data_IF_094271603306
#
_entry.id   IF_094271603306
#
_cell.length_a   1.000
_cell.length_b   1.000
_cell.length_c   1.000
_cell.angle_alpha   90.00
_cell.angle_beta   90.00
_cell.angle_gamma   90.00
#
_symmetry.space_group_name_H-M   'P 1'
#
loop_
_entity.id
_entity.type
_entity.pdbx_description
1 polymer ?
#
# COMPACT_ATOMS: atom_id res chain seq x y z
N UNK A 1 -9.33 -4.53 -20.40
CA UNK A 1 -9.32 -6.14 -19.83
C UNK A 1 -8.29 -5.68 -18.48
N UNK A 2 -6.94 -5.39 -19.14
CA UNK A 2 -5.67 -5.80 -18.62
C UNK A 2 -5.57 -4.81 -17.17
N UNK A 3 -5.90 -3.23 -16.91
CA UNK A 3 -5.88 -2.85 -15.76
C UNK A 3 -6.86 -3.17 -14.68
N UNK A 4 -8.24 -3.09 -15.18
CA UNK A 4 -8.87 -4.25 -14.24
C UNK A 4 -8.69 -5.44 -13.10
N UNK A 5 -7.68 -6.09 -14.60
CA UNK A 5 -7.01 -7.24 -13.98
C UNK A 5 -5.85 -7.00 -13.00
N UNK A 6 -5.01 -5.99 -13.05
CA UNK A 6 -4.38 -4.80 -12.32
C UNK A 6 -4.60 -4.84 -11.15
N UNK A 7 -5.66 -4.26 -10.66
CA UNK A 7 -6.23 -3.61 -9.67
C UNK A 7 -7.07 -4.84 -8.87
N UNK A 8 -7.61 -5.96 -9.58
CA UNK A 8 -8.09 -7.13 -8.52
C UNK A 8 -6.99 -7.90 -7.99
N UNK A 9 -6.00 -7.93 -9.19
CA UNK A 9 -4.60 -8.88 -8.31
C UNK A 9 -4.34 -8.14 -6.99
N UNK A 10 -3.78 -6.62 -6.97
CA UNK A 10 -3.19 -6.00 -6.29
C UNK A 10 -4.72 -6.15 -5.16
N UNK A 11 -5.65 -5.83 -5.05
CA UNK A 11 -6.73 -6.39 -4.12
C UNK A 11 -6.41 -7.72 -3.49
N UNK A 12 -5.96 -8.94 -4.27
CA UNK A 12 -5.80 -10.43 -4.03
C UNK A 12 -4.60 -10.01 -2.93
N UNK A 13 -3.60 -9.79 -3.21
CA UNK A 13 -2.58 -9.39 -3.01
C UNK A 13 -2.21 -8.49 -1.61
N UNK A 14 -3.25 -7.45 -1.19
CA UNK A 14 -3.42 -6.73 -0.07
C UNK A 14 -4.62 -7.75 0.66
N UNK A 15 -5.18 -8.17 0.45
CA UNK A 15 -6.18 -9.24 1.22
C UNK A 15 -5.46 -10.65 1.64
N UNK A 16 -4.56 -10.88 0.84
CA UNK A 16 -3.56 -12.94 1.13
C UNK A 16 -2.33 -11.80 1.88
N UNK A 17 -1.69 -10.91 2.12
CA UNK A 17 -1.07 -10.71 2.66
C UNK A 17 -1.36 -10.15 3.97
N UNK A 18 -2.89 -9.04 4.10
CA UNK A 18 -3.39 -9.29 5.72
C UNK A 18 -3.64 -10.42 5.91
N UNK A 19 -4.21 -11.41 5.63
CA UNK A 19 -4.23 -12.74 6.66
C UNK A 19 -3.03 -13.36 6.78
N UNK A 20 -2.00 -13.33 6.13
CA UNK A 20 -0.44 -13.75 6.51
C UNK A 20 -0.14 -12.91 7.36
N UNK A 21 -0.47 -11.50 7.45
CA UNK A 21 0.01 -10.78 8.53
C UNK A 21 -0.39 -10.70 10.01
N UNK A 22 -2.00 -10.89 9.82
CA UNK A 22 -2.58 -11.10 10.68
C UNK A 22 -2.89 -12.21 11.90
N UNK A 23 -2.61 -13.37 11.11
CA UNK A 23 -2.70 -14.65 11.78
C UNK A 23 -1.28 -15.12 11.92
N UNK A 24 -0.18 -15.03 10.81
CA UNK A 24 0.78 -16.15 11.22
C UNK A 24 2.12 -15.32 11.55
N UNK A 25 1.81 -13.83 11.92
CA UNK A 25 2.96 -13.04 12.02
C UNK A 25 2.48 -12.07 13.53
N UNK A 26 1.07 -12.60 13.86
CA UNK A 26 0.72 -11.87 15.15
C UNK A 26 1.59 -11.83 16.58
N UNK A 27 2.18 -12.89 16.25
CA UNK A 27 3.52 -12.74 17.65
C UNK A 27 4.64 -12.24 17.24
N UNK A 28 4.59 -11.45 15.71
CA UNK A 28 6.17 -10.56 15.45
C UNK A 28 5.40 -9.09 15.63
N UNK A 29 4.27 -8.59 15.82
CA UNK A 29 3.82 -7.46 15.78
C UNK A 29 2.79 -7.22 16.51
N UNK A 30 2.24 -8.22 17.56
CA UNK A 30 0.93 -8.30 19.21
C UNK A 30 -0.29 -7.45 18.24
N UNK A 31 -0.34 -6.20 17.68
CA UNK A 31 -1.10 -6.03 17.28
C UNK A 31 -2.18 -6.45 16.31
N UNK A 32 -3.69 -6.32 16.68
CA UNK A 32 -4.78 -7.34 16.04
C UNK A 32 -5.31 -6.31 14.97
N UNK A 33 -5.67 -4.98 15.20
CA UNK A 33 -6.67 -3.50 14.77
C UNK A 33 -5.48 -3.09 13.73
N UNK A 34 -4.15 -2.70 14.21
CA UNK A 34 -3.58 -2.57 13.37
C UNK A 34 -3.50 -2.66 11.96
N UNK A 35 -2.92 -3.65 11.34
CA UNK A 35 -2.93 -4.82 9.97
C UNK A 35 -4.53 -4.76 9.43
N UNK A 36 -5.70 -4.04 10.12
CA UNK A 36 -6.66 -4.58 9.52
C UNK A 36 -6.86 -3.24 9.44
N UNK A 37 -6.77 -1.58 10.07
CA UNK A 37 -6.79 -0.36 9.69
C UNK A 37 -6.33 -0.20 8.36
N UNK A 38 -5.05 -0.85 7.94
CA UNK A 38 -4.34 -0.54 7.00
C UNK A 38 -4.57 -0.96 6.06
N UNK A 39 -4.86 -2.72 5.97
CA UNK A 39 -5.76 -3.52 5.08
C UNK A 39 -7.31 -2.63 4.57
N UNK A 40 -8.26 -2.05 5.50
CA UNK A 40 -9.44 -1.12 4.79
C UNK A 40 -8.88 -0.51 4.65
N UNK A 41 -7.77 1.04 4.72
CA UNK A 41 -7.42 1.94 3.98
C UNK A 41 -6.89 1.47 2.88
N UNK A 42 -6.13 0.57 2.23
CA UNK A 42 -5.45 0.30 1.28
C UNK A 42 -6.25 -0.33 0.41
N UNK A 43 -7.80 -0.97 0.53
CA UNK A 43 -9.07 -0.98 -0.36
C UNK A 43 -9.77 -0.27 -0.93
N UNK A 44 -9.95 0.73 0.63
CA UNK A 44 -10.78 1.79 -0.18
C UNK A 44 -9.82 2.88 -0.89
N UNK A 45 -8.07 2.88 -0.57
CA UNK A 45 -7.55 3.82 -1.97
C UNK A 45 -8.11 2.80 -2.99
N UNK A 46 -7.76 1.71 -3.01
CA UNK A 46 -7.95 0.76 -4.33
C UNK A 46 -9.18 1.18 -5.02
N UNK A 47 -10.35 1.18 -4.49
CA UNK A 47 -11.68 1.23 -5.16
C UNK A 47 -11.63 2.94 -5.26
N UNK A 48 -11.04 3.84 -4.51
CA UNK A 48 -11.61 5.22 -4.72
C UNK A 48 -11.07 5.36 -5.86
N UNK A 49 -9.55 5.42 -6.32
CA UNK A 49 -8.81 5.07 -6.99
C UNK A 49 -9.56 4.30 -8.63
N UNK A 50 -10.35 3.38 -8.42
CA UNK A 50 -10.66 2.80 -9.51
C UNK A 50 -11.89 3.57 -9.95
N UNK A 51 -13.09 4.24 -8.91
CA UNK A 51 -13.86 4.51 -9.57
C UNK A 51 -13.91 6.21 -10.01
N UNK A 52 -13.00 6.96 -9.07
CA UNK A 52 -12.99 8.59 -9.84
C UNK A 52 -11.98 8.40 -10.36
N UNK A 53 -10.72 7.76 -10.66
CA UNK A 53 -9.53 8.01 -11.81
C UNK A 53 -9.52 7.53 -12.46
N UNK A 54 -10.44 6.39 -13.09
CA UNK A 54 -10.26 5.63 -14.01
C UNK A 54 -8.52 4.87 -14.28
N UNK A 55 -8.19 3.77 -12.92
CA UNK A 55 -6.99 2.94 -12.92
C UNK A 55 -5.49 3.97 -12.93
N UNK A 56 -6.13 5.27 -12.58
CA UNK A 56 -4.98 6.48 -12.53
C UNK A 56 -3.93 6.05 -11.86
N UNK A 57 -4.16 5.46 -10.45
CA UNK A 57 -3.03 5.13 -8.98
C UNK A 57 -2.82 3.82 -9.39
N UNK A 58 -1.57 3.55 -9.37
CA UNK A 58 -0.75 2.41 -9.32
C UNK A 58 -1.39 0.94 -8.32
N UNK A 59 -2.71 0.71 -8.50
CA UNK A 59 -2.83 -0.35 -7.73
C UNK A 59 -1.46 -1.04 -6.55
N UNK A 60 -0.49 -2.01 -7.61
CA UNK A 60 0.17 -2.44 -6.94
C UNK A 60 1.37 -1.56 -6.23
N UNK A 61 1.53 0.12 -6.12
CA UNK A 61 2.30 0.66 -5.09
C UNK A 61 1.60 0.53 -4.14
N UNK A 62 0.45 0.65 -3.99
CA UNK A 62 -0.24 0.41 -2.38
C UNK A 62 -0.10 -1.26 -1.87
N UNK A 63 -0.01 -2.10 -2.67
CA UNK A 63 0.45 -3.07 -2.27
C UNK A 63 1.70 -3.20 -1.86
N UNK A 64 2.73 -3.05 -2.36
CA UNK A 64 4.63 -2.56 -2.12
C UNK A 64 4.32 -1.86 -0.95
N UNK A 65 3.48 -1.02 -0.58
CA UNK A 65 3.51 -0.07 0.69
C UNK A 65 3.06 -0.83 1.61
N UNK A 66 1.87 -1.38 1.67
CA UNK A 66 1.65 -2.47 2.45
C UNK A 66 2.61 -3.49 3.02
N UNK A 67 3.18 -4.59 1.95
CA UNK A 67 4.25 -5.67 2.36
C UNK A 67 5.31 -5.03 2.59
N UNK A 68 5.92 -4.13 1.53
CA UNK A 68 7.40 -3.78 2.41
C UNK A 68 7.47 -2.37 3.49
N UNK A 69 6.00 -2.24 3.43
CA UNK A 69 6.16 -1.12 4.84
C UNK A 69 6.25 -2.31 5.90
N UNK A 70 5.83 -3.78 6.36
CA UNK A 70 5.72 -4.44 7.31
C UNK A 70 6.96 -5.07 7.10
N UNK A 71 7.67 -4.99 5.75
CA UNK A 71 9.20 -5.68 6.16
C UNK A 71 10.03 -5.06 6.58
N UNK A 72 9.76 -3.33 5.91
CA UNK A 72 10.78 -2.45 6.89
C UNK A 72 10.61 -2.33 8.33
N UNK A 73 9.09 -2.13 8.70
CA UNK A 73 8.68 -2.46 10.30
C UNK A 73 9.80 -3.20 11.22
N UNK A 74 9.33 -4.75 10.33
CA UNK A 74 9.99 -5.51 10.98
C UNK A 74 11.50 -5.81 10.85
N UNK A 75 12.22 -5.52 9.76
CA UNK A 75 13.64 -5.00 9.93
C UNK A 75 14.72 -4.28 10.80
N UNK A 76 13.66 -2.99 10.84
CA UNK A 76 14.10 -1.76 11.58
C UNK A 76 12.98 -1.41 12.97
N UNK A 77 12.15 -2.48 13.92
CA UNK A 77 11.72 -2.22 14.83
C UNK A 77 12.38 -2.27 16.09
N UNK A 78 12.31 -1.44 17.03
CA UNK A 78 13.20 -1.19 18.11
C UNK A 78 11.98 -1.42 19.08
N UNK A 79 12.07 -2.42 20.18
CA UNK A 79 11.33 -2.65 21.30
C UNK A 79 11.84 -1.86 22.22
N UNK A 80 11.13 -0.66 23.03
CA UNK A 80 11.28 -0.27 23.87
C UNK A 80 10.78 -0.28 25.31
N UNK A 81 10.44 -1.78 25.26
CA UNK A 81 10.35 -2.32 26.75
C UNK A 81 8.37 -1.89 27.18
N UNK A 82 8.14 -2.37 27.85
CA UNK A 82 6.31 -2.51 28.26
C UNK A 82 5.12 -2.47 26.99
N UNK A 83 5.71 -3.26 25.91
CA UNK A 83 4.91 -3.39 24.77
C UNK A 83 4.76 -1.92 23.63
N UNK A 84 5.51 -1.52 24.32
CA UNK A 84 5.92 0.04 23.11
C UNK A 84 7.01 -0.47 22.29
N UNK A 85 6.27 -0.55 21.10
CA UNK A 85 7.31 -1.09 19.30
C UNK A 85 6.92 -0.13 18.05
N UNK A 86 8.31 0.31 17.68
CA UNK A 86 7.43 1.38 16.40
C UNK A 86 7.38 0.31 15.23
N UNK A 87 7.64 -0.72 15.77
CA UNK A 87 6.97 -1.59 13.90
C UNK A 87 5.57 -0.75 13.02
N UNK A 88 4.53 -0.35 14.17
CA UNK A 88 3.79 0.41 13.28
C UNK A 88 3.82 1.84 12.66
N UNK A 89 4.66 2.76 13.09
CA UNK A 89 4.71 3.87 13.07
C UNK A 89 5.73 3.50 11.21
N UNK A 90 6.66 3.00 11.73
CA UNK A 90 7.19 2.55 10.54
C UNK A 90 6.56 1.52 9.11
N UNK A 91 5.85 1.12 9.61
CA UNK A 91 4.38 0.82 8.53
C UNK A 91 3.57 1.51 8.10
N UNK A 92 2.70 2.33 9.07
CA UNK A 92 2.47 3.54 8.70
C UNK A 92 2.87 4.24 7.75
N UNK A 93 4.50 4.83 7.85
CA UNK A 93 4.50 5.95 7.27
C UNK A 93 5.26 5.33 6.11
N UNK A 94 5.39 4.08 5.96
CA UNK A 94 6.03 3.65 4.64
C UNK A 94 4.69 3.40 3.51
N UNK A 95 3.54 3.07 4.29
CA UNK A 95 2.40 3.11 3.23
C UNK A 95 1.75 4.15 2.67
N UNK A 96 1.68 5.36 3.52
CA UNK A 96 1.54 6.85 3.23
C UNK A 96 2.67 7.05 2.13
N UNK A 97 3.70 7.40 2.93
CA UNK A 97 4.68 7.37 1.82
C UNK A 97 4.61 6.68 0.15
N UNK A 98 4.36 5.80 -0.16
CA UNK A 98 4.53 4.72 -1.14
C UNK A 98 2.81 4.84 -1.79
N UNK A 99 1.79 5.46 -1.46
CA UNK A 99 0.55 5.85 -1.72
C UNK A 99 0.80 7.07 -2.37
N UNK A 100 1.36 7.65 -1.47
CA UNK A 100 1.60 9.50 -2.35
C UNK A 100 1.81 9.38 -3.26
N UNK A 101 3.47 8.17 -3.54
CA UNK A 101 4.17 7.98 -4.54
C UNK A 101 3.43 7.61 -5.58
N UNK A 102 2.73 6.63 -5.44
CA UNK A 102 1.83 6.34 -6.21
C UNK A 102 0.29 7.40 -7.11
N UNK A 103 0.69 8.18 -6.50
CA UNK A 103 -0.53 9.47 -6.66
C UNK A 103 0.02 10.25 -8.05
N UNK A 104 1.25 10.73 -7.09
CA UNK A 104 2.38 11.75 -7.88
C UNK A 104 2.72 11.28 -8.92
N UNK A 105 3.32 10.45 -8.88
CA UNK A 105 3.96 9.43 -10.04
C UNK A 105 3.34 8.80 -11.43
N UNK A 106 1.54 8.98 -10.53
CA UNK A 106 0.70 8.74 -11.91
C UNK A 106 0.38 10.15 -12.51
N UNK A 107 0.34 11.52 -11.95
CA UNK A 107 0.44 12.62 -12.04
C UNK A 107 1.56 13.23 -13.68
N UNK A 108 2.75 12.64 -13.16
CA UNK A 108 3.73 13.24 -13.79
C UNK A 108 3.93 12.13 -15.20
N UNK A 109 3.61 11.06 -14.98
CA UNK A 109 3.34 10.21 -16.21
C UNK A 109 2.32 10.62 -17.47
N UNK A 110 1.39 10.80 -16.71
CA UNK A 110 0.25 11.52 -17.69
C UNK A 110 0.68 12.67 -18.21
N UNK A 111 1.66 13.59 -17.36
CA UNK A 111 1.65 14.84 -18.55
C UNK A 111 2.73 14.66 -19.13
N UNK A 112 3.72 13.56 -18.80
CA UNK A 112 4.49 13.48 -20.44
C UNK A 112 4.27 12.80 -21.38
N UNK A 113 2.96 11.83 -21.04
CA UNK A 113 2.42 11.38 -22.77
C UNK A 113 1.54 12.12 -23.00
N UNK A 114 1.06 13.37 -22.31
CA UNK A 114 0.29 14.25 -23.08
C UNK A 114 0.76 15.38 -23.99
N UNK A 115 2.15 15.72 -23.54
CA UNK A 115 2.97 16.38 -23.82
C UNK A 115 3.77 16.13 -25.28
N UNK A 116 4.26 14.55 -25.39
CA UNK A 116 4.91 14.30 -26.48
C UNK A 116 3.58 13.82 -27.56
N UNK A 117 2.56 13.38 -27.30
CA UNK A 117 1.48 13.29 -28.62
C UNK A 117 0.91 14.28 -29.06
N UNK A 118 1.47 15.92 -28.49
CA UNK A 118 1.50 17.17 -29.16
C UNK A 118 2.66 17.59 -29.84
N UNK A 119 4.04 16.82 -29.89
CA UNK A 119 5.18 16.88 -30.51
C UNK A 119 5.27 15.88 -32.08
N UNK A 120 4.33 15.44 -32.50
CA UNK A 120 4.20 14.22 -33.16
C UNK A 120 3.32 14.25 -34.18
#
# INVERSE_FOLDING_TARGET
>A
MKERTIGNLSLAAVLASYLILRYLLFDLHGMKEFPFILCLAGVLLIVFTGIIRKNKVSPPLIALGYIGGFVAGALFSYDYGEGLNNLWIIWMWCFVVASLFGMIGDLILKNGQSRNSLMS
#
